data_IF_083535385438
#
_entry.id   IF_083535385438
#
_cell.length_a   1.000
_cell.length_b   1.000
_cell.length_c   1.000
_cell.angle_alpha   90.00
_cell.angle_beta   90.00
_cell.angle_gamma   90.00
#
_symmetry.space_group_name_H-M   'P 1'
#
loop_
_entity.id
_entity.type
_entity.pdbx_description
1 polymer ?
#
# COMPACT_ATOMS: atom_id res chain seq x y z
N UNK A 1 -33.80 7.64 31.20
CA UNK A 1 -33.30 6.08 31.05
C UNK A 1 -32.75 6.29 29.65
N UNK A 2 -30.93 6.98 29.51
CA UNK A 2 -30.42 7.20 28.70
C UNK A 2 -29.61 6.38 27.88
N UNK A 3 -29.99 6.25 27.03
CA UNK A 3 -29.13 4.59 26.22
C UNK A 3 -28.05 6.15 25.67
N UNK A 4 -27.40 5.23 26.47
CA UNK A 4 -25.88 5.52 26.30
C UNK A 4 -25.30 5.02 24.62
N UNK A 5 -25.35 5.81 23.67
CA UNK A 5 -24.42 4.63 22.80
C UNK A 5 -23.40 4.48 22.85
N UNK A 6 -22.85 3.14 23.45
CA UNK A 6 -21.52 3.04 23.67
C UNK A 6 -20.83 2.90 21.61
N UNK A 7 -20.17 3.86 21.56
CA UNK A 7 -19.83 3.88 20.40
C UNK A 7 -18.28 3.22 20.75
N UNK A 8 -18.72 1.90 19.94
CA UNK A 8 -17.95 0.72 19.75
C UNK A 8 -16.02 1.12 19.73
N UNK A 9 -15.34 0.61 19.56
CA UNK A 9 -14.04 0.81 19.69
C UNK A 9 -13.48 0.25 18.17
N UNK A 10 -13.91 1.45 17.29
CA UNK A 10 -13.90 1.07 15.96
C UNK A 10 -12.47 1.99 15.35
N UNK A 11 -11.21 2.47 16.73
CA UNK A 11 -10.81 3.39 16.27
C UNK A 11 -8.84 2.79 15.89
N UNK A 12 -8.45 1.60 16.44
CA UNK A 12 -6.98 1.25 17.37
C UNK A 12 -6.54 0.07 16.22
N UNK A 13 -7.67 -0.66 16.09
CA UNK A 13 -7.23 -1.92 15.61
C UNK A 13 -7.06 -1.47 14.06
N UNK A 14 -7.62 -0.63 13.32
CA UNK A 14 -7.68 -0.37 11.68
C UNK A 14 -6.09 0.89 11.71
N UNK A 15 -6.42 1.28 12.81
CA UNK A 15 -5.44 2.36 12.41
C UNK A 15 -3.76 1.82 12.54
N UNK A 16 -3.55 0.38 13.58
CA UNK A 16 -2.52 -0.49 13.80
C UNK A 16 -2.22 -1.46 12.50
N UNK A 17 -3.45 -1.78 11.87
CA UNK A 17 -3.35 -2.28 10.17
C UNK A 17 -3.23 -1.51 9.83
N UNK A 18 -3.38 -0.57 8.81
CA UNK A 18 -3.14 0.62 8.14
C UNK A 18 -1.44 0.76 8.17
N UNK A 19 -1.13 0.73 9.32
CA UNK A 19 0.24 0.82 9.67
C UNK A 19 1.32 0.28 9.23
N UNK A 20 0.67 -1.24 9.42
CA UNK A 20 1.48 -2.52 8.87
C UNK A 20 1.70 -2.56 8.23
N UNK A 21 0.63 -2.13 7.16
CA UNK A 21 0.66 -2.56 5.60
C UNK A 21 1.03 -1.53 4.63
N UNK A 22 1.32 -0.44 5.50
CA UNK A 22 2.29 0.73 4.92
C UNK A 22 3.64 0.08 5.58
N UNK A 23 3.59 -0.12 6.66
CA UNK A 23 5.10 -0.56 6.68
C UNK A 23 6.07 -2.02 5.89
N UNK A 24 5.11 -2.79 5.77
CA UNK A 24 4.79 -3.90 5.09
C UNK A 24 5.40 -5.05 5.96
N UNK A 25 4.85 -4.91 7.82
CA UNK A 25 5.14 -5.87 8.54
C UNK A 25 4.25 -6.85 8.44
N UNK A 26 4.42 -7.70 8.75
CA UNK A 26 2.92 -8.82 8.98
C UNK A 26 1.80 -8.44 9.90
N UNK A 27 0.77 -9.04 9.76
CA UNK A 27 -0.71 -8.57 10.41
C UNK A 27 -1.85 -9.82 10.11
N UNK A 28 -2.12 -10.12 11.14
CA UNK A 28 -2.02 -9.44 12.97
C UNK A 28 -0.57 -9.81 13.32
N UNK A 29 0.20 -8.62 14.19
CA UNK A 29 1.41 -9.01 14.56
C UNK A 29 1.79 -10.52 15.08
N UNK A 30 2.72 -10.93 14.51
CA UNK A 30 3.61 -12.40 15.69
C UNK A 30 3.83 -11.66 16.94
N UNK A 31 3.40 -12.74 18.04
CA UNK A 31 4.05 -12.45 19.32
C UNK A 31 5.37 -12.10 19.83
N UNK A 32 5.89 -10.87 20.23
CA UNK A 32 6.87 -10.54 20.49
C UNK A 32 6.84 -9.11 20.03
N UNK A 33 8.52 -8.19 20.37
CA UNK A 33 8.46 -6.69 19.62
C UNK A 33 9.33 -6.66 18.23
N UNK A 34 7.85 -6.11 17.48
CA UNK A 34 8.51 -6.24 16.37
C UNK A 34 9.53 -4.77 16.14
N UNK A 35 10.04 -4.43 15.77
CA UNK A 35 11.40 -3.17 15.36
C UNK A 35 10.57 -2.82 14.05
N UNK A 36 10.17 -1.55 14.56
CA UNK A 36 9.73 -0.77 13.05
C UNK A 36 11.23 -0.58 12.02
N UNK A 37 10.74 -1.42 10.65
CA UNK A 37 11.90 -0.76 9.67
C UNK A 37 12.32 0.80 9.53
N UNK A 38 13.67 0.33 9.57
CA UNK A 38 14.21 1.63 9.13
C UNK A 38 13.87 2.18 7.61
N UNK A 39 13.52 3.20 7.20
CA UNK A 39 12.79 3.87 6.24
C UNK A 39 13.64 4.49 5.52
N UNK A 40 14.92 4.12 5.41
CA UNK A 40 16.36 4.28 4.02
C UNK A 40 15.85 4.05 2.57
N UNK A 41 15.96 5.19 1.60
CA UNK A 41 15.79 5.44 0.34
C UNK A 41 14.50 5.37 0.01
N UNK A 42 13.04 5.85 0.78
CA UNK A 42 11.51 6.25 0.45
C UNK A 42 11.80 7.50 -0.49
N UNK A 43 10.70 7.51 -1.90
CA UNK A 43 11.10 8.59 -1.95
C UNK A 43 10.00 9.38 -2.15
N UNK A 44 9.74 10.82 -2.84
CA UNK A 44 8.79 11.70 -1.70
C UNK A 44 7.21 11.04 -1.81
N UNK A 45 6.63 10.65 -2.85
CA UNK A 45 5.43 9.60 -2.54
C UNK A 45 5.47 8.88 -1.57
N UNK A 46 6.37 7.69 -1.56
CA UNK A 46 6.34 7.14 -0.49
C UNK A 46 6.82 7.51 0.96
N UNK A 47 7.34 8.49 1.41
CA UNK A 47 7.43 9.32 2.78
C UNK A 47 6.24 9.59 3.31
N UNK A 48 5.56 10.73 1.90
CA UNK A 48 4.06 11.00 2.08
C UNK A 48 3.15 10.49 2.82
N UNK A 49 3.25 8.85 2.39
CA UNK A 49 1.87 7.66 2.38
C UNK A 49 2.52 7.02 3.66
N UNK A 50 3.62 7.09 4.20
CA UNK A 50 4.47 6.26 5.52
C UNK A 50 3.90 7.66 6.64
N UNK A 51 3.67 8.62 6.84
CA UNK A 51 3.27 9.75 7.00
C UNK A 51 2.12 9.43 7.98
N UNK A 52 1.51 8.37 6.83
CA UNK A 52 -0.04 8.79 6.73
C UNK A 52 -0.57 7.93 8.20
N UNK A 53 -1.13 8.16 9.68
CA UNK A 53 -1.41 7.61 10.46
C UNK A 53 -2.99 6.73 10.14
N UNK A 54 -3.75 7.25 10.01
CA UNK A 54 -4.92 7.20 9.79
C UNK A 54 -5.69 7.36 8.39
N UNK A 55 -6.91 6.98 7.36
CA UNK A 55 -8.07 6.80 6.99
C UNK A 55 -9.39 6.60 7.57
N UNK A 56 -9.79 7.89 7.54
CA UNK A 56 -11.02 7.88 7.85
C UNK A 56 -11.81 7.46 7.02
N UNK A 57 -12.72 6.25 8.03
CA UNK A 57 -13.90 5.19 7.07
C UNK A 57 -13.73 3.81 6.61
N UNK A 58 -12.06 3.31 6.73
CA UNK A 58 -12.30 1.85 7.20
C UNK A 58 -12.64 1.72 8.39
N UNK A 59 -13.20 0.21 8.09
CA UNK A 59 -13.73 -0.16 9.76
C UNK A 59 -13.56 -1.26 10.07
N UNK A 60 -12.43 -2.15 9.08
CA UNK A 60 -11.71 -3.18 9.54
C UNK A 60 -10.66 -3.67 8.99
N UNK A 61 -9.89 -4.06 9.70
CA UNK A 61 -8.54 -3.99 9.97
C UNK A 61 -7.86 -4.42 8.78
N UNK A 62 -8.25 -5.70 8.38
CA UNK A 62 -8.17 -6.51 7.44
C UNK A 62 -7.68 -5.65 6.50
N UNK A 63 -9.05 -4.72 5.43
CA UNK A 63 -9.33 -3.89 4.36
C UNK A 63 -8.33 -2.61 4.80
N UNK A 64 -8.21 -2.56 6.16
CA UNK A 64 -7.02 -1.53 6.68
C UNK A 64 -5.45 -1.91 6.44
N UNK A 65 -5.50 -3.26 6.81
CA UNK A 65 -3.99 -3.59 6.44
C UNK A 65 -3.34 -3.30 4.24
N UNK A 66 -4.78 -4.19 3.92
CA UNK A 66 -4.63 -4.09 2.59
C UNK A 66 -4.27 -2.85 1.99
N UNK A 67 -5.48 -2.02 2.17
CA UNK A 67 -5.55 -0.92 1.99
C UNK A 67 -3.71 -0.26 2.20
N UNK A 68 -3.10 -0.61 3.37
CA UNK A 68 -1.91 0.39 3.56
C UNK A 68 -1.33 -0.40 2.37
N UNK A 69 -0.88 -1.63 2.12
CA UNK A 69 0.17 -2.48 1.61
C UNK A 69 0.06 -1.97 0.27
N UNK A 70 -1.50 -1.56 -0.19
CA UNK A 70 -1.82 -1.22 -1.63
C UNK A 70 -1.27 0.58 -1.98
N UNK A 71 -1.56 1.01 -0.83
CA UNK A 71 -0.81 2.94 -0.69
C UNK A 71 0.53 2.78 -0.96
N UNK A 72 1.38 1.61 -0.11
CA UNK A 72 3.01 2.19 -0.15
C UNK A 72 2.99 1.63 -1.90
N UNK A 73 2.51 0.67 -2.52
CA UNK A 73 3.04 -0.18 -4.02
C UNK A 73 2.56 0.92 -4.30
N UNK A 74 1.63 1.71 -4.57
CA UNK A 74 1.47 2.48 -5.52
C UNK A 74 1.90 4.36 -5.23
N UNK A 75 2.61 4.63 -4.05
CA UNK A 75 3.46 5.30 -3.89
C UNK A 75 4.74 5.28 -4.39
N UNK A 76 5.05 3.80 -4.26
CA UNK A 76 6.48 3.71 -5.21
C UNK A 76 6.29 3.61 -6.41
N UNK A 77 5.45 3.30 -7.46
CA UNK A 77 4.93 3.66 -8.25
C UNK A 77 5.39 4.92 -9.04
N UNK A 78 4.93 6.45 -8.41
CA UNK A 78 4.63 7.53 -8.22
C UNK A 78 6.01 7.60 -8.25
N UNK A 79 6.53 7.46 -7.30
CA UNK A 79 8.38 7.77 -7.47
C UNK A 79 9.04 7.34 -8.57
N UNK A 80 9.01 5.95 -8.82
CA UNK A 80 9.58 5.80 -10.15
C UNK A 80 9.01 6.20 -11.29
N UNK A 81 8.24 6.71 -11.39
CA UNK A 81 7.24 7.43 -12.60
C UNK A 81 8.12 8.61 -12.82
N UNK A 82 7.99 9.41 -11.52
CA UNK A 82 8.86 10.38 -11.46
C UNK A 82 7.97 11.67 -11.11
N UNK A 83 6.80 11.58 -10.76
CA UNK A 83 5.77 12.11 -10.07
C UNK A 83 5.84 12.85 -8.94
N UNK A 84 5.28 14.62 -9.02
CA UNK A 84 5.65 14.74 -7.84
C UNK A 84 5.39 14.82 -6.75
N UNK A 85 5.88 15.16 -5.61
CA UNK A 85 5.04 14.85 -4.34
C UNK A 85 3.04 15.36 -4.03
N UNK A 86 2.92 16.52 -4.97
CA UNK A 86 1.92 17.26 -5.18
C UNK A 86 0.84 15.70 -5.65
N UNK A 87 1.41 15.39 -6.82
CA UNK A 87 0.61 14.36 -7.23
C UNK A 87 -0.27 13.13 -6.13
N UNK A 88 1.19 12.94 -5.51
CA UNK A 88 0.98 11.93 -4.66
C UNK A 88 0.03 12.48 -3.42
N UNK A 89 -0.21 13.87 -2.79
CA UNK A 89 -1.01 14.42 -2.04
C UNK A 89 -2.15 14.04 -2.43
N UNK A 90 -2.00 14.80 -3.42
CA UNK A 90 -3.95 14.54 -4.54
C UNK A 90 -4.43 13.55 -4.38
N UNK A 91 -3.75 12.40 -4.78
CA UNK A 91 -4.10 11.24 -4.96
C UNK A 91 -4.45 10.98 -3.55
N UNK A 92 -3.83 10.69 -2.81
CA UNK A 92 -4.04 10.68 -1.52
C UNK A 92 -5.07 10.74 -0.45
N UNK A 93 -5.76 12.74 -1.00
CA UNK A 93 -6.57 13.42 -0.31
C UNK A 93 -7.85 12.51 -1.45
N UNK A 94 -7.43 12.58 -2.26
CA UNK A 94 -8.66 11.54 -2.97
C UNK A 94 -9.43 10.81 -2.93
N UNK A 95 -8.91 9.84 -2.30
CA UNK A 95 -8.69 8.09 -1.38
C UNK A 95 -9.03 8.33 -0.28
N UNK A 96 -9.27 9.58 0.78
CA UNK A 96 -9.51 9.39 1.65
C UNK A 96 -10.85 9.73 1.37
N UNK A 97 -11.37 11.04 0.49
CA UNK A 97 -12.88 10.96 0.61
C UNK A 97 -13.19 10.10 -0.11
N UNK A 98 -13.28 9.26 -0.72
CA UNK A 98 -13.67 8.18 -1.29
C UNK A 98 -13.96 7.36 -0.43
N UNK A 99 -13.33 7.11 0.64
CA UNK A 99 -13.19 5.89 1.56
C UNK A 99 -14.71 6.73 2.61
N UNK A 100 -14.41 7.73 2.51
CA UNK A 100 -15.74 8.65 3.49
C UNK A 100 -17.03 8.35 2.68
N UNK A 101 -17.37 8.83 1.44
CA UNK A 101 -18.13 8.80 0.56
C UNK A 101 -18.62 7.47 0.23
N UNK A 102 -17.58 6.31 0.57
CA UNK A 102 -18.47 4.80 0.56
C UNK A 102 -19.11 4.46 1.66
N UNK A 103 -18.22 5.03 2.81
CA UNK A 103 -18.50 4.31 4.33
C UNK A 103 -20.48 5.23 4.09
N UNK A 104 -20.66 6.46 4.02
CA UNK A 104 -21.65 7.07 3.70
C UNK A 104 -22.69 6.78 3.31
N UNK A 105 -22.59 5.70 2.05
CA UNK A 105 -23.28 5.01 1.21
C UNK A 105 -24.14 4.17 1.81
N UNK A 106 -23.46 3.71 3.33
CA UNK A 106 -24.16 2.50 4.25
C UNK A 106 -24.17 0.93 3.08
N UNK A 107 -24.74 0.64 1.99
CA UNK A 107 -24.78 -0.74 2.04
C UNK A 107 -24.11 -1.48 1.06
N UNK A 108 -22.54 -1.39 1.07
CA UNK A 108 -21.27 -2.13 0.54
C UNK A 108 -20.42 -2.85 0.83
N UNK A 109 -20.31 -4.05 1.16
CA UNK A 109 -18.85 -4.73 1.75
C UNK A 109 -17.66 -3.35 1.93
N UNK A 110 -17.32 -3.73 2.98
CA UNK A 110 -16.27 -2.69 3.64
C UNK A 110 -14.69 -2.55 2.56
N UNK A 111 -14.49 -1.42 2.44
CA UNK A 111 -13.54 -1.09 1.76
C UNK A 111 -11.67 -1.72 1.81
N UNK A 112 -12.37 -2.00 0.25
CA UNK A 112 -10.89 -3.65 0.57
C UNK A 112 -9.66 -2.73 -0.50
N UNK A 113 -8.73 -3.68 -0.60
CA UNK A 113 -7.60 -3.12 -1.73
C UNK A 113 -8.37 -3.56 -3.29
N UNK A 114 -8.86 -3.97 -3.91
CA UNK A 114 -9.20 -3.46 -5.23
C UNK A 114 -9.85 -1.99 -4.92
N UNK A 115 -11.06 -1.67 -4.14
CA UNK A 115 -11.26 -0.19 -4.27
C UNK A 115 -10.41 0.38 -4.52
N UNK A 116 -9.68 0.57 -3.54
CA UNK A 116 -7.90 1.17 -3.58
C UNK A 116 -6.92 1.28 -4.90
N UNK A 117 -7.31 0.22 -5.61
CA UNK A 117 -6.57 0.36 -7.18
C UNK A 117 -7.48 0.80 -7.91
N UNK A 118 -9.10 0.44 -7.81
CA UNK A 118 -9.88 1.07 -8.81
C UNK A 118 -9.99 2.49 -8.84
N UNK A 119 -9.67 2.87 -7.08
CA UNK A 119 -9.98 4.36 -7.11
C UNK A 119 -8.68 5.15 -7.85
N UNK A 120 -7.14 4.50 -7.21
CA UNK A 120 -6.15 4.53 -8.30
C UNK A 120 -6.28 4.49 -9.65
N UNK A 121 -6.81 3.60 -10.49
CA UNK A 121 -6.71 3.18 -11.91
C UNK A 121 -8.28 4.79 -12.51
N UNK A 122 -9.08 4.44 -11.52
CA UNK A 122 -9.93 5.82 -12.07
C UNK A 122 -8.98 7.03 -12.57
N UNK A 123 -8.24 7.65 -11.43
CA UNK A 123 -7.23 9.30 -11.41
C UNK A 123 -6.33 8.48 -12.46
N UNK A 124 -5.47 7.83 -12.49
CA UNK A 124 -4.57 7.64 -14.09
C UNK A 124 -5.11 7.32 -14.99
N UNK A 125 -6.31 7.09 -15.03
CA UNK A 125 -7.04 6.97 -16.61
C UNK A 125 -7.46 7.75 -16.69
N UNK A 126 -8.20 9.32 -15.85
CA UNK A 126 -8.75 10.53 -15.92
C UNK A 126 -7.29 11.13 -16.47
N UNK A 127 -6.16 10.76 -16.14
CA UNK A 127 -5.06 11.86 -16.27
C UNK A 127 -3.83 11.66 -17.62
N UNK A 128 -4.01 10.41 -18.19
CA UNK A 128 -2.83 9.61 -19.14
C UNK A 128 -4.23 9.01 -19.96
N UNK A 129 -5.51 9.07 -20.03
CA UNK A 129 -6.16 7.95 -21.15
C UNK A 129 -6.60 6.87 -20.49
N UNK A 130 -7.70 6.37 -21.00
CA UNK A 130 -8.00 4.97 -20.70
C UNK A 130 -7.73 3.57 -20.84
N UNK A 131 -7.14 4.07 -22.46
CA UNK A 131 -7.24 2.98 -23.39
C UNK A 131 -5.64 2.69 -23.96
N UNK A 132 -4.39 3.18 -22.77
CA UNK A 132 -3.65 3.01 -22.93
C UNK A 132 -2.81 0.86 -22.54
N UNK A 133 -2.25 0.09 -23.73
CA UNK A 133 -2.07 -1.30 -23.51
C UNK A 133 -1.37 -1.23 -21.57
N UNK A 134 -0.36 -0.47 -21.41
CA UNK A 134 -0.28 -0.42 -20.02
C UNK A 134 -1.29 -0.15 -18.94
N UNK A 135 -2.76 0.62 -19.33
CA UNK A 135 -3.53 0.57 -18.10
C UNK A 135 -3.89 -1.13 -17.46
N UNK A 136 -4.26 -1.48 -18.40
CA UNK A 136 -4.62 -3.02 -18.49
C UNK A 136 -3.62 -3.70 -17.30
N UNK A 137 -2.28 -3.73 -18.15
CA UNK A 137 -1.39 -4.47 -17.77
C UNK A 137 -0.88 -4.21 -15.71
N UNK A 138 -0.88 -2.36 -15.40
CA UNK A 138 -1.04 -1.72 -14.19
C UNK A 138 -1.96 -2.63 -13.09
N UNK A 139 -3.10 -2.32 -13.97
CA UNK A 139 -4.21 -2.93 -13.07
C UNK A 139 -4.21 -4.50 -12.45
N UNK A 140 -3.91 -5.38 -13.45
CA UNK A 140 -3.43 -6.62 -13.36
C UNK A 140 -2.57 -6.80 -11.84
N UNK A 141 -1.18 -6.52 -12.16
CA UNK A 141 0.03 -6.52 -11.44
C UNK A 141 -0.15 -5.73 -9.84
N UNK A 142 -0.80 -5.33 -9.58
CA UNK A 142 -1.76 -4.07 -8.77
C UNK A 142 -2.18 -5.21 -7.80
N UNK A 143 -3.62 -6.03 -8.93
CA UNK A 143 -4.08 -6.67 -8.24
C UNK A 143 -3.35 -8.17 -7.81
N UNK A 144 -2.79 -8.59 -8.58
CA UNK A 144 -1.52 -9.85 -8.32
C UNK A 144 -1.01 -9.43 -7.28
N UNK A 145 -0.52 -8.13 -6.80
CA UNK A 145 0.34 -8.03 -5.13
C UNK A 145 -0.63 -7.66 -4.63
N UNK A 146 -1.40 -7.16 -4.71
CA UNK A 146 -2.83 -7.58 -3.81
C UNK A 146 -2.84 -8.65 -2.74
N UNK A 147 -3.21 -9.71 -4.06
CA UNK A 147 -3.75 -10.98 -3.72
C UNK A 147 -1.97 -11.85 -3.00
N UNK A 148 -1.42 -11.57 -3.14
CA UNK A 148 0.32 -11.90 -2.77
C UNK A 148 0.07 -12.07 -1.44
N UNK A 149 0.18 -12.91 -0.50
CA UNK A 149 0.55 -12.79 0.28
C UNK A 149 1.89 -12.78 1.35
N UNK A 150 2.11 -11.44 1.88
CA UNK A 150 3.53 -11.33 2.45
C UNK A 150 3.93 -12.75 3.09
N UNK A 151 4.69 -12.96 1.90
CA UNK A 151 5.63 -14.30 2.37
C UNK A 151 6.13 -14.40 3.79
N UNK A 152 5.64 -14.71 4.66
CA UNK A 152 6.91 -15.50 5.71
C UNK A 152 8.38 -15.44 5.82
N UNK A 153 9.11 -15.93 4.63
CA UNK A 153 9.98 -16.43 4.69
C UNK A 153 11.27 -15.01 4.35
N UNK A 154 10.39 -14.05 3.54
CA UNK A 154 11.26 -12.75 3.43
C UNK A 154 11.64 -11.86 4.45
N UNK A 155 11.04 -12.40 6.01
CA UNK A 155 11.21 -11.57 7.35
C UNK A 155 12.60 -12.53 7.59
N UNK A 156 12.62 -13.92 7.37
CA UNK A 156 13.78 -14.78 7.52
C UNK A 156 14.75 -14.68 7.38
N UNK A 157 14.89 -14.47 6.18
CA UNK A 157 16.15 -14.28 5.26
C UNK A 157 16.87 -12.74 5.49
N UNK A 158 15.79 -12.07 5.73
CA UNK A 158 16.84 -11.02 6.63
C UNK A 158 17.34 -10.87 7.71
N UNK A 159 16.93 -11.51 8.83
CA UNK A 159 17.80 -11.70 9.81
C UNK A 159 18.95 -12.33 9.55
N UNK A 160 19.21 -13.50 8.51
CA UNK A 160 20.33 -14.50 8.81
C UNK A 160 21.11 -14.45 6.90
N UNK A 161 21.50 -12.87 6.65
CA UNK A 161 23.00 -13.26 5.67
C UNK A 161 23.33 -12.01 5.78
N UNK A 162 24.18 -12.30 6.74
CA UNK A 162 26.29 -11.61 6.74
C UNK A 162 26.73 -12.31 5.56
N UNK A 163 26.99 -11.71 4.97
CA UNK A 163 28.08 -12.16 3.78
C UNK A 163 27.63 -13.30 2.62
N UNK A 164 26.83 -12.62 1.38
CA UNK A 164 27.14 -13.56 0.43
C UNK A 164 26.72 -12.96 -1.14
N UNK A 165 27.27 -11.83 -2.04
CA UNK A 165 26.78 -11.12 -2.94
C UNK A 165 25.80 -11.86 -3.67
N UNK A 166 24.48 -11.47 -4.03
CA UNK A 166 23.86 -11.75 -4.79
C UNK A 166 24.27 -11.67 -6.46
N UNK A 167 24.91 -12.26 -6.71
CA UNK A 167 24.84 -12.35 -8.61
C UNK A 167 23.03 -12.29 -9.10
N UNK A 168 23.13 -11.27 -9.97
CA UNK A 168 21.85 -11.32 -9.96
C UNK A 168 21.61 -11.78 -11.73
N UNK A 169 20.82 -12.65 -12.37
CA UNK A 169 20.70 -13.37 -13.23
C UNK A 169 20.36 -13.06 -14.84
N UNK A 170 20.59 -11.53 -15.18
CA UNK A 170 20.54 -10.54 -16.06
C UNK A 170 22.02 -10.04 -16.50
N UNK A 171 23.42 -10.65 -16.21
CA UNK A 171 24.60 -10.29 -16.57
C UNK A 171 24.86 -11.44 -17.64
N UNK A 172 24.47 -10.88 -18.86
CA UNK A 172 25.08 -11.25 -19.98
C UNK A 172 26.21 -10.75 -20.48
N UNK A 173 27.50 -11.22 -20.69
CA UNK A 173 28.71 -10.76 -21.26
C UNK A 173 28.43 -11.35 -23.01
N UNK A 174 29.24 -10.25 -24.25
CA UNK A 174 30.26 -9.65 -23.86
C UNK A 174 30.36 -8.30 -24.29
N UNK A 175 31.43 -7.55 -24.34
CA UNK A 175 31.80 -6.77 -25.69
C UNK A 175 32.83 -7.19 -26.07
N UNK A 176 33.13 -7.58 -27.25
CA UNK A 176 34.25 -7.86 -28.16
C UNK A 176 34.63 -6.62 -28.52
N UNK A 177 35.75 -5.49 -28.44
CA UNK A 177 36.50 -4.48 -28.77
C UNK A 177 37.09 -5.18 -29.67
N UNK A 178 37.60 -5.30 -30.91
CA UNK A 178 38.55 -4.64 -32.09
C UNK A 178 39.80 -5.74 -32.11
#
# INVERSE_FOLDING_TARGET
>A
MGNGGEVAPESDDCEAALRAGLLGLPWPPPPGLAEEPAIFAAGPNERLVLGTRRLAGLVDATGAYETGRVLRLIARLLDRAGASEAVGRQFRDNLAAAILAHRARGRQPAWSASDTIDMFMELYGRVLGRSGPDFALVRRRLLDHARARPDRRAAAERGGHAGRGWRSPFSRSPIRRS
#
